data_IF_114068187908
#
_entry.id   IF_114068187908
#
_cell.length_a   1.000
_cell.length_b   1.000
_cell.length_c   1.000
_cell.angle_alpha   90.00
_cell.angle_beta   90.00
_cell.angle_gamma   90.00
#
_symmetry.space_group_name_H-M   'P 1'
#
loop_
_entity.id
_entity.type
_entity.pdbx_description
1 polymer ?
#
# COMPACT_ATOMS: atom_id res chain seq x y z
N UNK A 1 -10.13 5.42 1.76
CA UNK A 1 -9.78 7.02 0.86
C UNK A 1 -10.25 6.62 -0.11
N UNK A 2 -9.33 6.56 -1.43
CA UNK A 2 -9.95 6.46 -2.63
C UNK A 2 -11.40 5.61 -3.23
N UNK A 3 -11.36 4.52 -2.66
CA UNK A 3 -12.56 4.22 -2.33
C UNK A 3 -14.03 4.91 -1.78
N UNK A 4 -13.56 6.01 -1.27
CA UNK A 4 -14.92 6.55 -0.50
C UNK A 4 -14.98 7.47 -1.27
N UNK A 5 -15.78 8.25 -2.30
CA UNK A 5 -15.99 8.87 -2.96
C UNK A 5 -16.85 10.18 -2.43
N UNK A 6 -16.98 10.09 -1.02
CA UNK A 6 -17.44 11.00 -0.24
C UNK A 6 -15.97 12.14 0.60
N UNK A 7 -14.38 11.15 0.01
CA UNK A 7 -13.18 11.65 0.67
C UNK A 7 -13.40 12.86 -0.21
N UNK A 8 -12.32 14.16 0.05
CA UNK A 8 -12.14 15.24 -0.67
C UNK A 8 -10.49 15.61 -0.68
N UNK A 9 -10.13 15.96 -1.14
CA UNK A 9 -8.88 16.10 -1.31
C UNK A 9 -7.97 16.47 -0.15
N UNK A 10 -8.90 17.77 0.66
CA UNK A 10 -7.97 17.70 1.78
C UNK A 10 -8.15 16.81 2.91
N UNK A 11 -9.19 16.42 2.82
CA UNK A 11 -9.18 14.85 4.00
C UNK A 11 -8.50 13.78 3.60
N UNK A 12 -8.27 13.74 2.39
CA UNK A 12 -7.05 13.18 1.85
C UNK A 12 -5.91 13.35 2.58
N UNK A 13 -5.55 14.21 2.14
CA UNK A 13 -3.99 14.83 2.24
C UNK A 13 -3.79 14.61 3.85
N UNK A 14 -4.47 15.20 4.73
CA UNK A 14 -4.22 14.82 5.94
C UNK A 14 -4.77 13.71 6.52
N UNK A 15 -5.52 12.52 6.72
CA UNK A 15 -5.05 11.14 6.68
C UNK A 15 -3.86 10.65 6.11
N UNK A 16 -3.28 11.16 4.74
CA UNK A 16 -2.68 10.83 4.23
C UNK A 16 -1.18 11.14 4.54
N UNK A 17 -1.11 12.07 5.00
CA UNK A 17 0.17 12.74 5.61
C UNK A 17 0.45 11.80 7.20
N UNK A 18 -0.60 11.77 7.60
CA UNK A 18 -0.40 10.83 8.81
C UNK A 18 -0.44 9.60 8.73
N UNK A 19 -0.72 8.71 8.04
CA UNK A 19 -0.19 7.46 7.22
C UNK A 19 1.69 7.50 7.18
N UNK A 20 2.39 8.43 6.56
CA UNK A 20 3.42 8.64 6.14
C UNK A 20 4.15 8.72 7.45
N UNK A 21 3.97 9.69 7.85
CA UNK A 21 4.39 9.55 9.77
C UNK A 21 4.52 8.40 10.31
N UNK A 22 2.89 7.45 10.27
CA UNK A 22 3.57 6.18 10.81
C UNK A 22 4.01 5.28 9.82
N UNK A 23 4.66 4.99 8.61
CA UNK A 23 5.36 4.72 8.23
C UNK A 23 6.82 4.37 8.42
N UNK A 24 7.11 5.70 8.38
CA UNK A 24 8.49 6.41 8.72
C UNK A 24 8.74 5.94 9.86
N UNK A 25 7.95 5.81 10.93
CA UNK A 25 7.77 4.60 12.61
C UNK A 25 8.58 3.60 12.52
N UNK A 26 8.02 2.96 11.35
CA UNK A 26 8.48 1.12 11.47
C UNK A 26 9.95 1.39 11.13
N UNK A 27 10.39 0.47 11.80
CA UNK A 27 11.85 -0.21 11.75
C UNK A 27 12.33 -0.93 10.29
N UNK A 28 12.96 -0.01 9.68
CA UNK A 28 13.49 -0.13 8.04
C UNK A 28 13.59 -1.99 7.83
N UNK A 29 13.95 -2.45 9.14
CA UNK A 29 14.52 -3.82 9.55
C UNK A 29 13.21 -5.07 9.04
N UNK A 30 11.92 -4.57 8.94
CA UNK A 30 10.93 -4.88 8.82
C UNK A 30 10.41 -5.33 6.83
N UNK A 31 10.98 -4.32 6.67
CA UNK A 31 10.62 -3.82 5.06
C UNK A 31 11.07 -4.80 3.91
N UNK A 32 12.02 -5.47 4.33
CA UNK A 32 12.86 -6.21 3.43
C UNK A 32 12.12 -7.22 2.96
N UNK A 33 11.15 -7.98 2.64
CA UNK A 33 10.00 -8.59 2.04
C UNK A 33 9.74 -7.53 0.71
N UNK A 34 10.07 -7.75 -0.47
CA UNK A 34 9.67 -6.90 -1.44
C UNK A 34 8.04 -5.86 -1.55
N UNK A 35 7.13 -6.42 -1.34
CA UNK A 35 6.07 -6.30 -0.96
C UNK A 35 5.90 -4.47 -0.07
N UNK A 36 6.42 -4.50 0.78
CA UNK A 36 6.99 -3.75 1.85
C UNK A 36 7.47 -2.04 1.13
N UNK A 37 8.83 -3.06 0.55
CA UNK A 37 9.85 -1.79 -0.22
C UNK A 37 8.73 -1.42 -1.54
N UNK A 38 8.16 -1.91 -2.12
CA UNK A 38 7.40 -1.43 -3.34
C UNK A 38 6.07 -0.46 -2.61
N UNK A 39 5.27 -0.48 -1.34
CA UNK A 39 4.56 0.22 -0.81
C UNK A 39 4.88 1.55 -0.73
N UNK A 40 6.46 1.56 0.36
CA UNK A 40 7.17 2.37 0.58
C UNK A 40 7.53 3.40 -0.44
N UNK A 41 8.15 2.82 -1.60
CA UNK A 41 8.10 3.56 -2.89
C UNK A 41 6.54 4.54 -3.21
N UNK A 42 6.10 3.48 -3.56
CA UNK A 42 4.66 4.23 -3.84
C UNK A 42 4.00 5.06 -3.08
N UNK A 43 3.93 4.88 -1.47
CA UNK A 43 3.80 6.46 -0.57
C UNK A 43 4.73 7.08 -0.95
N UNK A 44 6.31 7.49 -0.96
CA UNK A 44 6.96 8.27 -1.57
C UNK A 44 6.43 8.81 -2.75
N UNK A 45 6.11 8.60 -3.57
CA UNK A 45 6.38 8.74 -4.78
C UNK A 45 4.86 9.35 -4.68
N UNK A 46 3.99 9.23 -4.36
CA UNK A 46 2.44 9.97 -4.26
C UNK A 46 2.58 11.30 -3.21
N UNK A 47 3.29 10.80 -2.34
CA UNK A 47 3.72 12.18 -1.47
C UNK A 47 3.94 13.64 -2.32
N UNK A 48 5.78 12.93 -2.39
CA UNK A 48 6.19 13.92 -3.44
C UNK A 48 5.48 14.50 -4.55
N UNK A 49 5.05 13.65 -5.55
CA UNK A 49 4.36 14.00 -6.65
C UNK A 49 2.43 15.15 -6.55
N UNK A 50 2.55 14.58 -5.47
CA UNK A 50 0.93 15.22 -5.33
C UNK A 50 0.53 15.91 -4.04
N UNK A 51 1.18 15.55 -2.94
CA UNK A 51 1.29 16.47 -1.72
C UNK A 51 2.09 17.32 -1.44
N UNK A 52 3.20 16.91 -1.93
CA UNK A 52 3.99 18.43 -1.53
C UNK A 52 3.95 19.28 -2.61
N UNK A 53 3.83 18.79 -3.46
CA UNK A 53 3.44 20.29 -4.55
C UNK A 53 2.15 21.31 -4.04
N UNK A 54 1.39 21.05 -3.33
CA UNK A 54 0.38 21.38 -2.68
C UNK A 54 -0.12 21.63 -4.56
N UNK A 55 -0.69 21.16 -5.52
CA UNK A 55 -1.29 20.68 -6.38
C UNK A 55 -2.73 20.10 -6.60
N UNK A 56 -3.03 19.28 -5.37
CA UNK A 56 -4.22 18.64 -5.52
C UNK A 56 -5.57 18.86 -4.89
N UNK A 57 -6.40 19.79 -6.11
CA UNK A 57 -7.46 20.26 -5.88
C UNK A 57 -8.41 18.60 -5.68
N UNK A 58 -10.01 18.97 -5.54
CA UNK A 58 -10.46 18.01 -5.77
C UNK A 58 -11.06 17.04 -7.14
N UNK A 59 -10.68 17.59 -8.71
CA UNK A 59 -10.44 17.50 -9.35
C UNK A 59 -9.34 16.65 -9.78
N UNK A 60 -8.49 17.06 -9.57
CA UNK A 60 -6.93 15.92 -9.98
C UNK A 60 -6.96 15.19 -8.82
N UNK A 61 -7.51 14.81 -7.88
CA UNK A 61 -7.91 13.80 -6.97
C UNK A 61 -8.75 12.83 -7.26
N UNK A 62 -9.98 13.60 -8.27
CA UNK A 62 -10.70 12.78 -8.83
C UNK A 62 -9.75 12.03 -10.00
N UNK A 63 -9.32 12.74 -10.91
CA UNK A 63 -8.52 12.58 -12.03
C UNK A 63 -7.59 10.85 -12.08
N UNK A 64 -7.22 11.13 -10.37
CA UNK A 64 -6.06 9.75 -10.38
C UNK A 64 -6.51 8.77 -9.34
N UNK A 65 -7.90 9.02 -9.17
CA UNK A 65 -8.92 8.13 -7.95
C UNK A 65 -8.28 6.56 -8.81
N UNK A 66 -8.84 6.40 -10.24
CA UNK A 66 -8.69 5.11 -10.60
C UNK A 66 -7.42 4.20 -10.95
N UNK A 67 -6.58 5.54 -10.96
CA UNK A 67 -5.11 4.82 -11.33
C UNK A 67 -4.29 4.53 -10.20
N UNK A 68 -4.41 5.20 -8.92
CA UNK A 68 -4.20 4.83 -7.71
C UNK A 68 -4.81 3.62 -7.34
N UNK A 69 -6.27 3.31 -7.34
CA UNK A 69 -6.81 2.45 -6.90
C UNK A 69 -6.24 0.61 -7.52
N UNK A 70 -6.05 0.96 -8.65
CA UNK A 70 -5.26 -0.05 -9.55
C UNK A 70 -3.85 -0.17 -9.14
N UNK A 71 -2.92 0.75 -8.87
CA UNK A 71 -1.79 0.26 -8.09
C UNK A 71 -1.79 0.06 -7.00
N UNK A 72 -3.11 0.38 -5.74
CA UNK A 72 -2.77 -0.41 -4.85
C UNK A 72 -3.65 -1.62 -4.87
N UNK A 73 -3.98 -2.00 -5.80
CA UNK A 73 -4.53 -3.55 -6.18
C UNK A 73 -3.51 -3.85 -6.08
N UNK A 74 -2.58 -3.81 -7.24
CA UNK A 74 -1.21 -4.45 -7.65
C UNK A 74 -0.49 -4.84 -6.82
N UNK A 75 -0.38 -3.58 -5.59
CA UNK A 75 0.32 -3.82 -3.89
C UNK A 75 -0.19 -5.31 -3.09
N UNK A 76 -1.92 -5.06 -3.34
CA UNK A 76 -2.21 -6.35 -2.57
C UNK A 76 -2.57 -7.40 -3.22
N UNK A 77 -2.53 -7.78 -4.53
CA UNK A 77 -1.96 -8.69 -4.92
C UNK A 77 -0.44 -9.26 -4.60
N UNK A 78 0.79 -8.92 -4.60
CA UNK A 78 1.75 -8.49 -4.24
C UNK A 78 2.15 -9.62 -2.68
N UNK A 79 1.32 -8.85 -2.10
CA UNK A 79 1.16 -9.15 -0.21
C UNK A 79 0.90 -10.64 -0.51
N UNK A 80 -0.38 -10.46 -1.09
CA UNK A 80 -1.54 -11.84 -1.54
C UNK A 80 -0.16 -13.19 -1.44
N UNK A 81 0.68 -12.91 -3.18
CA UNK A 81 1.44 -13.86 -3.03
C UNK A 81 2.24 -14.19 -2.16
N UNK A 82 2.95 -13.12 -2.03
CA UNK A 82 4.06 -13.76 -1.06
C UNK A 82 3.55 -14.43 0.13
N UNK A 83 2.11 -14.56 0.69
CA UNK A 83 1.48 -14.78 1.70
C UNK A 83 1.11 -16.58 1.45
N UNK A 84 0.65 -16.18 0.04
CA UNK A 84 0.08 -17.86 -0.52
C UNK A 84 1.67 -18.75 -0.84
N UNK A 85 2.94 -18.44 -1.67
CA UNK A 85 3.87 -19.37 -1.53
C UNK A 85 4.18 -19.87 0.17
N UNK A 86 4.10 -18.93 1.32
CA UNK A 86 4.32 -19.45 2.70
C UNK A 86 3.32 -20.67 2.84
N UNK A 87 2.28 -20.10 3.13
CA UNK A 87 0.81 -21.17 3.11
C UNK A 87 0.62 -22.06 2.55
N UNK A 88 1.93 -22.63 1.30
CA UNK A 88 1.81 -23.96 0.44
C UNK A 88 2.90 -24.33 0.91
N UNK A 89 4.07 -23.65 1.50
CA UNK A 89 5.21 -24.32 2.46
C UNK A 89 4.94 -25.20 3.23
N UNK A 90 4.09 -24.40 4.26
CA UNK A 90 3.61 -24.75 6.07
C UNK A 90 2.61 -25.96 5.63
N UNK A 91 1.44 -26.31 4.45
CA UNK A 91 0.81 -27.36 4.37
C UNK A 91 1.33 -28.44 3.84
N UNK A 92 3.06 -29.11 3.73
CA UNK A 92 3.87 -29.97 3.20
C UNK A 92 4.33 -30.28 4.26
N UNK A 93 4.63 -29.48 5.44
CA UNK A 93 5.42 -30.44 6.39
C UNK A 93 4.39 -31.15 7.50
N UNK A 94 3.11 -31.13 6.88
CA UNK A 94 2.17 -31.95 8.21
C UNK A 94 1.38 -33.16 7.45
N UNK A 95 2.17 -33.76 6.49
CA UNK A 95 1.45 -34.85 5.65
C UNK A 95 3.03 -36.21 5.53
N UNK A 96 3.35 -36.57 7.16
CA UNK A 96 3.87 -37.38 7.09
C UNK A 96 3.78 -38.18 8.75
N UNK A 97 3.39 -39.29 8.85
CA UNK A 97 3.28 -39.93 10.27
C UNK A 97 1.64 -39.94 10.23
N UNK A 98 1.15 -41.29 9.73
CA UNK A 98 0.17 -42.35 10.09
C UNK A 98 0.88 -43.58 9.62
N UNK A 99 1.59 -44.30 10.48
CA UNK A 99 1.54 -45.47 10.21
C UNK A 99 0.12 -45.94 10.46
#
# INVERSE_FOLDING_TARGET
>A
MFRNDDTTSKQFIEKFKELKLKLEKYEKLHLDMGYYRELEEYINRLYDSVIMKDLLDDKKFNDIREAEMSNLNRLQKLKNSSSYKKNKHKKSNNREFFD
#
